data_IF_681869637801
#
_entry.id   IF_681869637801
#
_cell.length_a   1.000
_cell.length_b   1.000
_cell.length_c   1.000
_cell.angle_alpha   90.00
_cell.angle_beta   90.00
_cell.angle_gamma   90.00
#
_symmetry.space_group_name_H-M   'P 1'
#
loop_
_entity.id
_entity.type
_entity.pdbx_description
1 polymer ?
#
# COMPACT_ATOMS: atom_id res chain seq x y z
N UNK A 1 5.95 18.46 12.40
CA UNK A 1 6.80 17.46 12.27
C UNK A 1 7.69 17.42 13.92
N UNK A 2 6.76 15.97 14.55
CA UNK A 2 7.47 15.98 15.89
C UNK A 2 9.09 15.06 15.39
N UNK A 3 9.98 15.23 16.41
CA UNK A 3 11.12 14.74 16.05
C UNK A 3 11.36 13.42 15.83
N UNK A 4 9.96 12.80 16.03
CA UNK A 4 10.01 10.64 16.18
C UNK A 4 9.55 10.78 14.70
N UNK A 5 8.82 11.47 13.93
CA UNK A 5 7.89 11.43 12.53
C UNK A 5 9.68 11.78 11.53
N UNK A 6 10.22 12.43 11.60
CA UNK A 6 11.40 12.34 11.12
C UNK A 6 12.40 11.29 11.02
N UNK A 7 12.97 10.39 12.79
CA UNK A 7 13.37 9.81 12.44
C UNK A 7 12.71 8.61 11.36
N UNK A 8 11.91 8.07 11.65
CA UNK A 8 10.96 7.23 10.81
C UNK A 8 11.27 7.21 9.20
N UNK A 9 10.47 8.48 9.21
CA UNK A 9 10.66 8.40 7.66
C UNK A 9 11.83 8.67 6.91
N UNK A 10 13.24 9.09 7.28
CA UNK A 10 14.87 8.58 7.39
C UNK A 10 15.18 7.58 6.95
N UNK A 11 14.24 6.63 8.06
CA UNK A 11 14.32 5.30 7.96
C UNK A 11 13.86 4.50 6.62
N UNK A 12 12.70 4.82 6.19
CA UNK A 12 11.81 4.60 5.07
C UNK A 12 12.89 5.26 4.27
N UNK A 13 13.22 6.44 4.06
CA UNK A 13 14.36 6.85 2.67
C UNK A 13 15.24 5.82 3.09
N UNK A 14 16.07 5.76 3.68
CA UNK A 14 17.72 4.76 4.14
C UNK A 14 16.90 3.70 3.64
N UNK A 15 16.06 2.69 3.33
CA UNK A 15 15.99 1.69 3.15
C UNK A 15 15.35 1.34 1.40
N UNK A 16 14.86 2.40 1.06
CA UNK A 16 14.60 2.95 -0.48
C UNK A 16 16.39 3.08 -1.57
N UNK A 17 17.08 3.60 -0.31
CA UNK A 17 18.43 4.04 -1.09
C UNK A 17 18.76 2.56 -0.83
N UNK A 18 18.60 2.12 0.22
CA UNK A 18 19.65 0.35 -0.11
C UNK A 18 18.96 -0.80 -0.87
N UNK A 19 17.82 -0.42 -1.15
CA UNK A 19 16.96 -1.56 -2.14
C UNK A 19 17.65 -1.48 -3.52
N UNK A 20 17.35 0.10 -4.21
CA UNK A 20 17.97 0.15 -5.49
C UNK A 20 19.64 0.21 -5.52
N UNK A 21 20.36 0.56 -4.89
CA UNK A 21 21.98 0.24 -4.84
C UNK A 21 22.38 -0.98 -4.57
N UNK A 22 21.42 -1.99 -4.07
CA UNK A 22 21.72 -3.29 -3.85
C UNK A 22 21.16 -4.30 -5.26
N UNK A 23 20.24 -3.29 -5.90
CA UNK A 23 19.47 -4.15 -7.39
C UNK A 23 18.30 -4.77 -6.42
N UNK A 24 18.22 -4.91 -5.39
CA UNK A 24 17.02 -5.40 -4.43
C UNK A 24 15.75 -5.60 -4.77
N UNK A 25 15.37 -3.96 -5.83
CA UNK A 25 14.28 -3.50 -6.20
C UNK A 25 14.19 -1.92 -6.61
N UNK A 26 12.93 -1.42 -7.02
CA UNK A 26 12.76 -0.16 -7.17
C UNK A 26 12.91 0.89 -5.36
N UNK A 27 13.22 2.36 -5.99
CA UNK A 27 14.08 3.19 -4.89
C UNK A 27 12.26 3.70 -4.09
N UNK A 28 11.83 2.52 -3.47
CA UNK A 28 11.05 2.87 -2.28
C UNK A 28 11.22 1.93 -1.45
N UNK A 29 10.89 2.75 -0.38
CA UNK A 29 11.00 2.05 1.68
C UNK A 29 9.91 2.14 2.50
N UNK A 30 9.21 1.25 3.21
CA UNK A 30 7.92 1.14 4.30
C UNK A 30 8.64 1.22 5.53
N UNK A 31 7.94 2.04 6.34
CA UNK A 31 8.08 1.14 7.82
C UNK A 31 6.71 1.80 8.59
N UNK A 32 6.18 0.45 9.11
CA UNK A 32 4.77 0.92 10.26
C UNK A 32 5.06 0.74 11.53
N UNK A 33 5.00 2.02 12.18
CA UNK A 33 4.95 1.94 13.45
C UNK A 33 3.93 2.45 14.44
N UNK A 34 4.10 1.59 16.04
CA UNK A 34 2.91 1.63 16.72
C UNK A 34 3.56 1.97 17.89
N UNK A 35 3.13 2.98 18.78
CA UNK A 35 3.46 3.39 20.34
C UNK A 35 5.20 3.49 19.97
N UNK A 36 5.63 4.24 18.77
CA UNK A 36 6.96 4.72 18.91
C UNK A 36 7.67 3.52 18.56
N UNK A 37 7.09 2.29 18.75
CA UNK A 37 8.20 0.63 17.82
C UNK A 37 7.71 0.47 16.38
N UNK A 38 8.98 0.25 15.93
CA UNK A 38 8.67 0.16 14.43
C UNK A 38 8.07 -1.72 14.44
N UNK A 39 7.32 -1.95 13.67
CA UNK A 39 6.37 -3.57 13.92
C UNK A 39 6.69 -3.74 12.54
N UNK A 40 7.28 -3.30 11.44
CA UNK A 40 8.08 -3.57 10.08
C UNK A 40 8.52 -2.65 9.36
N UNK A 41 9.49 -3.12 8.76
CA UNK A 41 10.16 -2.52 7.66
C UNK A 41 10.05 -3.25 6.42
N UNK A 42 10.12 -2.70 5.09
CA UNK A 42 10.16 -3.33 3.34
C UNK A 42 10.56 -2.59 2.77
N UNK A 43 11.44 -2.80 1.64
CA UNK A 43 11.58 -2.26 0.57
C UNK A 43 10.24 -2.87 -1.22
N UNK A 44 10.62 -1.86 -2.00
CA UNK A 44 10.02 -2.60 -2.97
C UNK A 44 10.91 -3.39 -3.59
N UNK A 45 10.00 -4.76 -3.88
CA UNK A 45 10.52 -6.02 -4.27
C UNK A 45 10.00 -6.59 -5.31
N UNK A 46 9.14 -6.14 -6.87
CA UNK A 46 8.26 -6.19 -7.61
C UNK A 46 9.09 -6.78 -8.48
N UNK A 47 10.25 -6.74 -9.24
CA UNK A 47 11.30 -7.33 -10.01
C UNK A 47 11.72 -8.30 -9.70
N UNK A 48 12.21 -8.52 -8.14
CA UNK A 48 13.40 -9.77 -7.75
C UNK A 48 12.16 -10.60 -7.25
N UNK A 49 10.85 -10.52 -6.78
CA UNK A 49 9.86 -11.41 -6.39
C UNK A 49 9.26 -11.96 -7.61
N UNK A 50 9.29 -11.05 -8.60
CA UNK A 50 7.99 -11.02 -9.76
C UNK A 50 6.67 -10.71 -9.53
N UNK A 51 6.33 -10.34 -8.05
CA UNK A 51 5.10 -9.42 -7.72
C UNK A 51 5.28 -8.21 -7.90
N UNK A 52 4.08 -7.83 -8.83
CA UNK A 52 3.76 -6.25 -9.29
C UNK A 52 3.03 -5.47 -8.36
N UNK A 53 2.97 -6.42 -7.14
CA UNK A 53 1.78 -6.20 -6.32
C UNK A 53 3.04 -5.49 -4.73
N UNK A 54 4.52 -6.21 -4.80
CA UNK A 54 5.26 -6.05 -3.55
C UNK A 54 6.02 -5.06 -4.23
N UNK A 55 4.54 -4.03 -3.34
CA UNK A 55 5.17 -2.47 -3.20
C UNK A 55 5.81 -2.25 -1.78
N UNK A 56 6.83 -1.25 -1.42
CA UNK A 56 7.15 -1.54 0.05
C UNK A 56 6.20 -1.65 0.87
N UNK A 57 4.65 -0.31 0.75
CA UNK A 57 4.09 -0.53 1.55
C UNK A 57 3.04 -1.48 1.66
N UNK A 58 3.07 -2.62 0.48
CA UNK A 58 2.08 -3.77 0.82
C UNK A 58 3.19 -4.37 1.84
N UNK A 59 4.15 -4.79 1.45
CA UNK A 59 5.10 -5.78 2.15
C UNK A 59 5.11 -5.37 3.72
N UNK A 60 5.23 -3.84 3.75
CA UNK A 60 5.29 -3.30 5.51
C UNK A 60 4.00 -3.69 6.10
N UNK A 61 2.80 -3.39 5.09
CA UNK A 61 1.16 -3.79 5.97
C UNK A 61 1.13 -5.24 6.23
N UNK A 62 1.50 -6.07 5.52
CA UNK A 62 1.37 -7.59 4.99
C UNK A 62 2.77 -8.29 6.39
N UNK A 63 3.77 -7.40 6.88
CA UNK A 63 4.87 -7.55 7.55
C UNK A 63 4.07 -6.97 8.96
N UNK A 64 3.47 -6.01 9.28
CA UNK A 64 3.08 -5.46 10.32
C UNK A 64 1.50 -6.31 11.00
N UNK A 65 1.01 -7.13 9.81
CA UNK A 65 -0.66 -7.57 9.86
C UNK A 65 0.54 -9.08 10.45
N UNK A 66 1.35 -9.69 10.00
CA UNK A 66 1.32 -10.71 10.72
C UNK A 66 1.97 -10.49 12.47
N UNK A 67 3.05 -9.64 12.30
CA UNK A 67 3.57 -9.30 13.66
C UNK A 67 2.35 -9.27 14.65
N UNK A 68 1.39 -8.45 14.32
CA UNK A 68 0.52 -7.96 15.15
C UNK A 68 -0.96 -9.73 15.35
N UNK A 69 -0.59 -10.23 14.67
CA UNK A 69 -1.42 -11.87 14.37
C UNK A 69 -3.14 -10.89 14.09
N UNK A 70 -3.34 -9.67 13.32
CA UNK A 70 -4.59 -8.81 13.03
C UNK A 70 -4.70 -8.44 11.78
N UNK A 71 -5.73 -8.63 11.06
CA UNK A 71 -5.56 -7.76 9.45
C UNK A 71 -5.49 -6.41 9.69
N UNK A 72 -6.14 -5.82 10.90
CA UNK A 72 -6.42 -4.92 11.37
C UNK A 72 -4.95 -4.01 12.18
N UNK A 73 -4.79 -2.90 11.21
CA UNK A 73 -3.45 -1.80 11.66
C UNK A 73 -3.93 -0.37 12.59
N UNK A 74 -4.63 -0.73 13.00
CA UNK A 74 -5.28 0.45 14.78
C UNK A 74 -4.10 0.67 15.10
N UNK A 75 -4.00 2.26 15.27
CA UNK A 75 -3.03 3.06 16.21
C UNK A 75 -1.64 3.07 15.50
N UNK A 76 -1.94 2.14 13.87
CA UNK A 76 -0.09 2.07 13.38
C UNK A 76 -0.27 3.88 12.84
N UNK A 77 0.98 3.88 12.49
CA UNK A 77 1.40 4.95 11.34
C UNK A 77 2.47 4.38 10.25
N UNK A 78 1.89 4.36 9.09
CA UNK A 78 2.64 4.13 7.62
C UNK A 78 4.08 4.87 7.72
N UNK A 79 4.89 5.35 7.41
CA UNK A 79 6.24 6.35 6.60
C UNK A 79 6.70 4.89 5.21
N UNK A 80 6.31 6.17 4.58
CA UNK A 80 7.00 6.09 3.32
C UNK A 80 7.79 6.89 2.52
N UNK A 81 9.06 6.06 1.98
CA UNK A 81 9.99 7.18 1.05
C UNK A 81 9.28 7.91 0.05
N UNK A 82 8.11 7.50 -0.85
CA UNK A 82 7.67 8.35 -1.51
C UNK A 82 5.87 8.29 -1.39
N UNK A 83 5.03 9.04 -1.58
CA UNK A 83 3.59 9.24 -1.57
C UNK A 83 3.11 8.03 -2.08
N UNK A 84 2.38 7.26 -1.08
CA UNK A 84 1.61 6.44 -1.67
C UNK A 84 0.87 6.12 -3.42
N UNK A 85 0.66 4.83 -4.10
CA UNK A 85 0.22 4.85 -5.37
C UNK A 85 -1.05 4.25 -4.97
N UNK A 86 -2.06 4.54 -5.92
CA UNK A 86 -3.45 4.25 -5.75
C UNK A 86 -3.75 2.63 -4.47
N UNK A 87 -2.90 1.57 -5.74
CA UNK A 87 -3.05 0.32 -5.00
C UNK A 87 -2.39 0.33 -3.08
N UNK A 88 -1.32 1.09 -2.79
CA UNK A 88 -0.82 1.19 -1.69
C UNK A 88 -1.67 2.08 -1.12
N UNK A 89 -2.53 2.85 -1.34
CA UNK A 89 -3.18 4.08 -0.46
C UNK A 89 -4.49 3.25 -0.19
N UNK A 90 -5.23 2.47 -0.82
CA UNK A 90 -6.66 1.59 -0.88
C UNK A 90 -6.22 0.40 0.14
N UNK A 91 -4.58 -0.43 0.33
CA UNK A 91 -4.37 -1.41 1.06
C UNK A 91 -3.85 -0.75 2.25
N UNK A 92 -4.00 0.04 2.53
CA UNK A 92 -3.31 1.08 3.64
C UNK A 92 -4.84 1.56 4.49
N UNK A 93 -5.64 1.91 3.65
CA UNK A 93 -7.36 1.73 3.90
C UNK A 93 -7.90 0.49 4.73
N UNK A 94 -7.98 -0.64 3.31
CA UNK A 94 -8.65 -1.80 3.58
C UNK A 94 -7.83 -2.42 4.93
N UNK A 95 -6.20 -2.26 5.46
CA UNK A 95 -5.09 -2.38 6.93
C UNK A 95 -5.84 -1.54 7.78
N UNK A 96 -6.92 -0.27 7.78
CA UNK A 96 -7.13 0.62 9.10
C UNK A 96 -5.57 1.05 9.43
N UNK A 97 -4.90 1.41 8.83
CA UNK A 97 -3.72 2.14 9.13
C UNK A 97 -4.15 3.60 9.18
N UNK A 98 -3.72 4.30 10.94
CA UNK A 98 -4.61 5.60 10.96
C UNK A 98 -3.82 6.47 10.51
N UNK A 99 -2.30 6.62 9.84
CA UNK A 99 -1.82 7.68 9.59
C UNK A 99 -0.66 6.98 8.64
N UNK A 100 -0.81 8.24 7.52
CA UNK A 100 0.40 8.20 6.76
C UNK A 100 1.22 9.35 6.85
N UNK A 101 2.73 8.92 6.38
CA UNK A 101 3.32 10.09 6.14
C UNK A 101 4.14 9.65 5.23
N UNK A 102 4.42 10.68 4.21
CA UNK A 102 5.36 10.48 3.22
C UNK A 102 6.41 11.60 2.54
N UNK A 103 8.09 11.20 2.26
CA UNK A 103 8.64 11.89 1.81
C UNK A 103 9.22 12.31 0.45
N UNK A 104 8.83 12.20 -1.00
CA UNK A 104 9.07 12.60 -1.95
C UNK A 104 7.21 12.14 -2.45
N UNK A 105 6.85 13.14 -2.93
CA UNK A 105 5.16 13.41 -3.73
C UNK A 105 5.28 13.00 -5.12
N UNK A 106 4.03 12.31 -5.54
CA UNK A 106 3.94 11.40 -6.83
C UNK A 106 4.25 12.51 -8.19
N UNK A 107 4.27 13.67 -8.11
CA UNK A 107 4.92 14.38 -9.05
C UNK A 107 6.53 13.83 -9.66
N UNK A 108 7.32 13.69 -8.49
CA UNK A 108 9.00 13.04 -8.55
C UNK A 108 8.53 11.76 -9.10
N UNK A 109 7.92 11.17 -8.45
CA UNK A 109 7.94 9.47 -8.87
C UNK A 109 8.04 9.45 -10.23
N UNK A 110 6.87 10.10 -11.07
CA UNK A 110 6.27 10.18 -12.08
C UNK A 110 7.82 10.79 -13.20
N UNK A 111 8.32 12.11 -12.50
CA UNK A 111 9.56 12.50 -13.09
C UNK A 111 10.95 11.96 -13.31
N UNK A 112 10.54 10.23 -12.07
CA UNK A 112 11.63 9.30 -12.21
C UNK A 112 10.66 7.85 -12.99
N UNK A 113 9.99 8.10 -14.22
CA UNK A 113 9.00 7.26 -15.23
C UNK A 113 8.57 6.14 -14.11
N UNK A 114 7.89 6.53 -13.08
CA UNK A 114 6.64 5.69 -12.27
C UNK A 114 5.26 6.17 -12.93
N UNK A 115 4.37 5.49 -12.70
CA UNK A 115 2.99 5.38 -13.15
C UNK A 115 1.94 5.96 -12.05
N UNK A 116 2.58 6.31 -10.93
CA UNK A 116 1.92 6.31 -9.94
C UNK A 116 0.75 7.60 -9.88
N UNK A 117 1.14 9.05 -10.94
CA UNK A 117 0.16 10.13 -11.34
C UNK A 117 -0.26 9.77 -12.25
N UNK A 118 -0.58 8.92 -13.12
CA UNK A 118 -1.06 8.43 -14.10
C UNK A 118 -2.39 7.37 -13.81
N UNK A 119 -1.64 6.33 -12.72
CA UNK A 119 -2.77 5.36 -11.96
C UNK A 119 -4.07 6.30 -10.90
N UNK A 120 -3.62 7.39 -10.34
CA UNK A 120 -4.53 8.61 -9.42
C UNK A 120 -5.47 8.90 -11.04
N UNK A 121 -5.29 9.54 -11.66
CA UNK A 121 -6.05 9.61 -12.96
C UNK A 121 -7.17 8.91 -13.51
N UNK A 122 -6.12 7.34 -13.60
CA UNK A 122 -6.92 6.10 -14.64
C UNK A 122 -8.33 6.08 -13.55
N UNK A 123 -7.97 6.07 -11.52
CA UNK A 123 -8.76 5.62 -10.79
C UNK A 123 -10.40 6.37 -10.66
N UNK A 124 -9.97 7.65 -11.02
CA UNK A 124 -10.72 9.30 -11.04
C UNK A 124 -12.08 9.32 -12.22
N UNK A 125 -11.19 8.41 -13.10
CA UNK A 125 -12.38 8.04 -14.28
C UNK A 125 -13.56 7.10 -14.31
N UNK A 126 -14.31 7.07 -14.76
CA UNK A 126 -15.86 6.37 -15.34
C UNK A 126 -15.65 5.04 -15.79
N UNK A 127 -15.50 3.79 -15.28
CA UNK A 127 -15.04 2.52 -16.29
C UNK A 127 -15.25 2.73 -17.81
N UNK A 128 -15.99 3.41 -18.31
CA UNK A 128 -15.63 3.24 -19.74
C UNK A 128 -14.84 4.33 -20.32
N UNK A 129 -14.13 5.40 -19.44
CA UNK A 129 -13.12 5.84 -20.25
C UNK A 129 -11.72 5.53 -19.51
N UNK A 130 -11.16 4.42 -18.94
CA UNK A 130 -10.49 4.22 -18.21
C UNK A 130 -9.87 3.19 -19.80
N UNK A 131 -8.16 3.06 -19.33
CA UNK A 131 -7.34 2.59 -20.69
C UNK A 131 -7.29 1.28 -20.67
N UNK A 132 -7.39 0.65 -19.19
CA UNK A 132 -8.03 -0.51 -19.30
C UNK A 132 -9.44 -0.96 -19.64
N UNK A 133 -9.70 -2.13 -20.11
CA UNK A 133 -11.11 -2.30 -20.17
C UNK A 133 -11.86 -3.18 -19.37
N UNK A 134 -12.76 -2.44 -18.98
CA UNK A 134 -13.60 -3.49 -18.07
C UNK A 134 -14.81 -3.20 -18.28
N UNK A 135 -15.54 -4.78 -18.24
CA UNK A 135 -16.64 -5.01 -18.76
C UNK A 135 -16.99 -5.59 -17.85
N UNK A 136 -18.64 -5.31 -17.11
CA UNK A 136 -19.60 -5.82 -16.43
C UNK A 136 -19.73 -6.94 -17.03
N UNK A 137 -20.45 -7.92 -16.51
CA UNK A 137 -21.01 -8.84 -16.95
C UNK A 137 -21.79 -9.23 -15.80
N UNK A 138 -23.20 -8.96 -15.62
CA UNK A 138 -24.11 -9.28 -14.74
C UNK A 138 -24.49 -10.42 -14.58
N UNK A 139 -24.29 -10.97 -12.89
CA UNK A 139 -24.52 -12.54 -12.53
C UNK A 139 -25.16 -12.43 -11.24
N UNK A 140 -26.80 -13.48 -11.64
CA UNK A 140 -27.36 -13.34 -10.49
C UNK A 140 -26.92 -14.36 -9.27
N UNK A 141 -25.80 -15.86 -9.25
CA UNK A 141 -25.02 -15.95 -8.81
C UNK A 141 -23.87 -15.14 -7.98
N UNK A 142 -23.34 -14.14 -8.97
CA UNK A 142 -22.65 -13.91 -8.15
C UNK A 142 -23.13 -12.55 -7.19
N UNK A 143 -24.17 -12.43 -7.28
CA UNK A 143 -25.19 -11.18 -6.59
C UNK A 143 -25.59 -12.26 -5.12
N UNK A 144 -25.95 -13.24 -5.36
CA UNK A 144 -26.57 -14.05 -4.41
C UNK A 144 -25.41 -14.46 -3.65
N UNK A 145 -24.12 -14.37 -3.92
CA UNK A 145 -22.75 -14.72 -2.85
C UNK A 145 -22.92 -13.65 -1.88
N UNK A 146 -22.89 -12.26 -2.69
CA UNK A 146 -22.92 -11.56 -1.89
C UNK A 146 -23.93 -11.30 -0.55
N UNK A 147 -25.15 -11.78 -1.24
CA UNK A 147 -26.30 -11.71 0.32
C UNK A 147 -26.31 -12.98 0.88
N UNK A 148 -25.60 -14.05 0.12
CA UNK A 148 -25.38 -15.35 1.68
C UNK A 148 -24.37 -14.62 2.58
N UNK A 149 -23.23 -13.93 2.38
CA UNK A 149 -22.17 -13.12 2.97
C UNK A 149 -23.13 -12.38 3.73
N UNK A 150 -24.08 -11.51 3.58
CA UNK A 150 -24.92 -10.88 4.41
C UNK A 150 -25.60 -11.59 5.41
N UNK A 151 -25.78 -12.88 5.08
CA UNK A 151 -27.06 -13.71 5.86
C UNK A 151 -26.05 -14.81 6.83
N UNK A 152 -24.83 -14.79 6.22
CA UNK A 152 -23.67 -15.95 7.25
C UNK A 152 -23.53 -15.12 8.54
N UNK A 153 -23.54 -15.93 9.80
CA UNK A 153 -23.25 -15.53 11.29
C UNK A 153 -22.05 -15.40 11.52
N UNK A 154 -21.35 -16.09 11.05
CA UNK A 154 -20.13 -16.55 11.47
C UNK A 154 -18.66 -15.82 10.52
N UNK A 155 -19.51 -14.56 9.71
CA UNK A 155 -18.51 -13.72 8.63
C UNK A 155 -17.65 -12.72 9.59
N UNK A 156 -16.40 -12.79 9.35
CA UNK A 156 -15.61 -11.82 9.68
C UNK A 156 -15.64 -10.19 8.69
N UNK A 157 -16.08 -9.55 9.30
CA UNK A 157 -16.10 -8.45 8.35
C UNK A 157 -14.73 -7.48 8.39
N UNK A 158 -14.24 -7.01 7.20
CA UNK A 158 -12.91 -6.68 7.01
C UNK A 158 -13.32 -5.42 6.16
#
# INVERSE_FOLDING_TARGET
MDAPDQTFLARAVALARESMERGQGGPFGAVIVRDGQILAEATNRVTVSNDPTAHAEIEAIRGAARSLSDFRLHGCTLYASCEPCPMCLSAASWARVDRIVFGAGRAEAAKAGFDDAFLYEEMARPLSDRSLPITSLPSAEASAVLADWVRLPAKIPY
#
